data_IF_395542454860
#
_entry.id   IF_395542454860
#
_cell.length_a   1.000
_cell.length_b   1.000
_cell.length_c   1.000
_cell.angle_alpha   90.00
_cell.angle_beta   90.00
_cell.angle_gamma   90.00
#
_symmetry.space_group_name_H-M   'P 1'
#
loop_
_entity.id
_entity.type
_entity.pdbx_description
1 polymer ?
#
# COMPACT_ATOMS: atom_id res chain seq x y z
N UNK A 1 3.51 9.93 14.63
CA UNK A 1 3.69 8.74 13.57
C UNK A 1 3.96 9.24 12.15
N UNK A 2 4.44 8.27 11.32
CA UNK A 2 5.27 8.37 10.28
C UNK A 2 4.51 8.02 8.77
N UNK A 3 3.63 8.82 9.51
CA UNK A 3 2.00 8.28 8.39
C UNK A 3 2.32 7.75 6.75
N UNK A 4 3.35 9.30 6.24
CA UNK A 4 3.94 8.94 4.50
C UNK A 4 4.87 7.96 4.38
N UNK A 5 5.22 7.52 5.43
CA UNK A 5 6.95 6.25 5.20
C UNK A 5 6.41 4.99 5.21
N UNK A 6 5.35 4.79 6.24
CA UNK A 6 4.19 3.55 5.91
C UNK A 6 3.90 3.29 4.94
N UNK A 7 2.99 4.16 4.66
CA UNK A 7 2.32 4.44 3.21
C UNK A 7 3.24 3.86 1.79
N UNK A 8 4.59 4.64 1.56
CA UNK A 8 5.30 4.66 0.84
C UNK A 8 5.81 3.04 0.86
N UNK A 9 6.29 2.39 2.17
CA UNK A 9 6.82 0.91 2.51
C UNK A 9 5.78 -0.09 2.13
N UNK A 10 4.49 0.17 2.28
CA UNK A 10 3.07 -0.88 2.19
C UNK A 10 2.74 -0.36 0.52
N UNK A 11 3.39 0.63 -0.01
CA UNK A 11 2.91 0.33 -1.77
C UNK A 11 4.28 0.04 -2.34
N UNK A 12 5.41 0.17 -2.08
CA UNK A 12 6.42 -0.33 -2.64
C UNK A 12 6.30 -2.17 -2.73
N UNK A 13 6.13 -2.53 -1.20
CA UNK A 13 5.78 -3.76 -1.33
C UNK A 13 4.35 -4.70 -2.00
N UNK A 14 3.42 -4.01 -2.03
CA UNK A 14 2.10 -4.50 -3.19
C UNK A 14 2.76 -4.83 -4.81
N UNK A 15 3.72 -3.51 -4.92
CA UNK A 15 3.81 -3.40 -6.66
C UNK A 15 4.70 -4.65 -6.44
N UNK A 16 5.83 -5.05 -5.63
CA UNK A 16 6.73 -6.53 -6.01
C UNK A 16 5.65 -7.30 -6.03
N UNK A 17 4.70 -7.64 -5.32
CA UNK A 17 3.75 -8.60 -5.33
C UNK A 17 3.14 -9.11 -4.48
N UNK A 18 3.69 -8.37 -3.03
CA UNK A 18 3.16 -8.99 -1.99
C UNK A 18 1.37 -9.04 -1.96
N UNK A 19 1.46 -10.10 -1.12
CA UNK A 19 -0.11 -10.71 -1.33
C UNK A 19 -1.19 -10.51 0.03
N UNK A 20 -0.26 -10.18 0.94
CA UNK A 20 -0.17 -9.56 2.27
C UNK A 20 -0.09 -9.00 3.16
N UNK A 21 -0.33 -7.97 3.49
CA UNK A 21 -0.12 -6.44 4.59
C UNK A 21 0.00 -7.26 5.57
N UNK A 22 0.70 -7.46 7.14
CA UNK A 22 0.52 -7.34 8.26
C UNK A 22 1.48 -5.45 8.70
N UNK A 23 0.06 -4.97 9.40
CA UNK A 23 0.12 -3.39 9.64
C UNK A 23 -0.55 -2.95 11.31
N UNK A 24 -0.34 -2.42 12.17
CA UNK A 24 -0.59 -1.60 12.88
C UNK A 24 -1.67 -0.89 12.81
N UNK A 25 -1.43 0.12 11.39
CA UNK A 25 -2.43 1.08 10.95
C UNK A 25 -2.56 0.73 9.79
N UNK A 26 -3.90 0.64 10.17
CA UNK A 26 -5.18 -0.03 9.22
C UNK A 26 -5.45 1.19 8.00
N UNK A 27 -5.84 2.27 8.07
CA UNK A 27 -6.25 3.65 7.33
C UNK A 27 -4.75 3.86 5.86
N UNK A 28 -3.53 3.52 6.73
CA UNK A 28 -2.37 4.58 5.76
C UNK A 28 -2.30 2.62 4.62
N UNK A 29 -2.48 1.93 5.18
CA UNK A 29 -2.52 0.66 4.09
C UNK A 29 -3.76 0.67 3.21
N UNK A 30 -4.85 0.54 3.68
CA UNK A 30 -6.23 0.71 2.87
C UNK A 30 -6.00 1.46 2.01
N UNK A 31 -5.54 2.89 1.96
CA UNK A 31 -4.83 4.05 1.07
C UNK A 31 -4.06 3.29 -0.51
N UNK A 32 -2.78 3.21 0.49
CA UNK A 32 -2.22 1.59 -0.29
C UNK A 32 -2.45 1.16 -1.40
N UNK A 33 -3.33 0.25 -0.95
CA UNK A 33 -3.87 -0.74 -1.65
C UNK A 33 -4.88 -0.32 -3.02
N UNK A 34 -5.60 0.80 -1.95
CA UNK A 34 -6.73 1.62 -3.64
C UNK A 34 -5.75 2.25 -4.51
N UNK A 35 -4.64 3.08 -4.15
CA UNK A 35 -3.58 3.59 -5.26
C UNK A 35 -3.26 2.37 -5.85
N UNK A 36 -2.72 1.71 -5.49
CA UNK A 36 -2.17 0.46 -6.30
C UNK A 36 -2.39 -0.24 -7.26
N UNK A 37 -4.16 -0.38 -6.96
CA UNK A 37 -5.43 -1.17 -7.30
C UNK A 37 -5.59 -0.10 -8.80
N UNK A 38 -5.41 1.27 -8.39
CA UNK A 38 -5.99 1.85 -9.07
C UNK A 38 -5.54 2.00 -10.32
N UNK A 39 -3.71 2.24 -10.14
CA UNK A 39 -2.90 2.32 -11.42
C UNK A 39 -2.72 0.89 -12.28
N UNK A 40 -2.53 -0.12 -11.48
CA UNK A 40 -3.03 -1.17 -12.17
C UNK A 40 -4.19 -1.64 -13.31
N UNK A 41 -5.15 -0.73 -12.62
CA UNK A 41 -6.42 -1.03 -13.56
C UNK A 41 -6.00 -0.08 -15.03
N UNK A 42 -4.86 0.72 -14.95
CA UNK A 42 -5.22 2.07 -16.51
C UNK A 42 -4.06 1.45 -17.54
N UNK A 43 -3.56 0.17 -17.09
CA UNK A 43 -2.57 -1.23 -18.15
C UNK A 43 -3.23 -2.09 -18.87
#
# INVERSE_FOLDING_TARGET
EALNGTTVANTIALLQGANILRVHDVKPAIEAVKLVKLMRQNI
#
